data_IF_853890252578
#
_entry.id   IF_853890252578
#
_cell.length_a   1.000
_cell.length_b   1.000
_cell.length_c   1.000
_cell.angle_alpha   90.00
_cell.angle_beta   90.00
_cell.angle_gamma   90.00
#
_symmetry.space_group_name_H-M   'P 1'
#
loop_
_entity.id
_entity.type
_entity.pdbx_description
1 polymer ?
#
# COMPACT_ATOMS: atom_id res chain seq x y z
N UNK A 1 -13.83 13.92 11.19
CA UNK A 1 -13.09 12.75 11.49
C UNK A 1 -12.37 12.38 9.75
N UNK A 2 -12.85 12.70 9.06
CA UNK A 2 -12.16 12.51 8.19
C UNK A 2 -10.56 13.60 7.76
N UNK A 3 -11.32 14.96 8.31
CA UNK A 3 -10.08 15.77 8.40
C UNK A 3 -8.92 15.10 9.64
N UNK A 4 -9.20 14.35 10.39
CA UNK A 4 -8.33 14.28 11.50
C UNK A 4 -7.61 13.24 10.51
N UNK A 5 -8.01 12.20 9.79
CA UNK A 5 -7.19 11.19 9.04
C UNK A 5 -6.08 11.71 7.83
N UNK A 6 -7.13 13.23 7.46
CA UNK A 6 -6.37 13.77 6.54
C UNK A 6 -4.88 14.52 7.00
N UNK A 7 -5.32 15.08 8.14
CA UNK A 7 -4.25 15.51 9.14
C UNK A 7 -3.37 15.36 9.30
N UNK A 8 -3.11 13.29 9.55
CA UNK A 8 -2.10 12.51 10.02
C UNK A 8 -0.86 12.92 8.96
N UNK A 9 0.25 12.94 9.43
CA UNK A 9 1.63 13.16 8.65
C UNK A 9 1.68 11.22 7.68
N UNK A 10 1.71 10.89 6.54
CA UNK A 10 1.83 9.81 6.10
C UNK A 10 2.93 10.16 5.40
N UNK A 11 3.16 8.66 5.20
CA UNK A 11 4.48 8.09 4.35
C UNK A 11 3.44 7.15 3.34
N UNK A 12 3.59 7.17 1.89
CA UNK A 12 2.87 6.38 0.76
C UNK A 12 3.66 5.52 0.28
N UNK A 13 3.86 4.20 0.51
CA UNK A 13 5.23 3.44 -0.07
C UNK A 13 4.91 1.93 -1.10
N UNK A 14 3.46 2.71 -1.77
CA UNK A 14 2.71 1.56 -2.67
C UNK A 14 1.85 2.37 -3.68
N UNK A 15 1.63 2.81 -4.74
CA UNK A 15 1.34 3.51 -5.99
C UNK A 15 1.98 3.35 -7.24
N UNK A 16 1.28 3.05 -7.82
CA UNK A 16 2.10 2.82 -9.39
C UNK A 16 1.54 4.66 -9.72
N UNK A 17 2.35 5.40 -10.71
CA UNK A 17 2.42 6.83 -10.98
C UNK A 17 1.37 6.59 -12.36
N UNK A 18 1.17 5.33 -13.05
CA UNK A 18 0.27 4.96 -14.22
C UNK A 18 -1.56 4.60 -13.47
N UNK A 19 -1.29 4.47 -12.16
CA UNK A 19 -2.00 4.15 -11.54
C UNK A 19 -2.67 5.58 -11.07
N UNK A 20 -2.07 6.50 -10.86
CA UNK A 20 -2.50 8.08 -10.81
C UNK A 20 -3.15 8.99 -11.73
N UNK A 21 -3.21 8.49 -12.95
CA UNK A 21 -3.75 9.09 -14.05
C UNK A 21 -5.44 9.27 -14.23
N UNK A 22 -5.76 10.15 -13.43
CA UNK A 22 -6.85 10.60 -13.42
C UNK A 22 -7.88 10.82 -14.96
N UNK A 23 -8.90 10.59 -15.11
CA UNK A 23 -9.60 10.19 -16.35
C UNK A 23 -9.31 12.23 -17.10
N UNK A 24 -9.50 13.23 -16.23
CA UNK A 24 -9.45 14.44 -17.14
C UNK A 24 -8.19 14.45 -17.58
N UNK A 25 -6.93 13.78 -16.73
CA UNK A 25 -5.91 14.36 -17.41
C UNK A 25 -5.58 13.62 -18.58
N UNK A 26 -5.96 12.05 -18.27
CA UNK A 26 -5.63 11.17 -19.68
C UNK A 26 -6.66 11.97 -20.93
N UNK A 27 -7.81 12.72 -20.47
CA UNK A 27 -8.19 13.29 -22.45
C UNK A 27 -7.20 14.59 -21.97
N UNK A 28 -7.35 15.37 -21.51
CA UNK A 28 -6.05 16.08 -22.00
C UNK A 28 -4.63 16.12 -22.47
N UNK A 29 -4.07 15.07 -22.01
CA UNK A 29 -2.90 14.76 -23.08
C UNK A 29 -3.07 13.85 -23.55
N UNK A 30 -4.52 13.34 -23.74
CA UNK A 30 -4.85 12.36 -25.11
C UNK A 30 -4.82 13.90 -26.11
N UNK A 31 -5.71 14.72 -26.21
CA UNK A 31 -6.08 15.75 -26.83
C UNK A 31 -4.33 16.47 -26.96
N UNK A 32 -3.63 17.12 -26.52
CA UNK A 32 -2.11 17.25 -26.71
C UNK A 32 -1.55 16.33 -27.40
N UNK A 33 -1.83 15.34 -27.47
CA UNK A 33 -0.51 14.16 -28.43
C UNK A 33 -1.37 13.52 -29.60
N UNK A 34 -2.70 14.58 -29.53
CA UNK A 34 -3.22 13.99 -31.15
C UNK A 34 -3.71 12.58 -31.04
N UNK A 35 -4.12 11.87 -29.83
CA UNK A 35 -4.46 10.29 -30.08
C UNK A 35 -5.77 10.27 -30.12
N UNK A 36 -6.52 9.55 -30.87
CA UNK A 36 -8.22 9.51 -30.34
C UNK A 36 -8.41 8.43 -29.22
N UNK A 37 -9.28 8.71 -28.78
CA UNK A 37 -9.44 7.81 -27.27
C UNK A 37 -10.46 6.79 -27.68
N UNK A 38 -10.66 5.55 -27.43
CA UNK A 38 -11.84 4.56 -27.47
C UNK A 38 -13.56 5.28 -26.45
N UNK A 39 -12.77 5.92 -25.98
CA UNK A 39 -14.04 6.63 -25.22
C UNK A 39 -14.40 7.79 -25.69
N UNK A 40 -16.14 8.22 -25.37
CA UNK A 40 -16.64 9.75 -25.85
C UNK A 40 -16.60 10.58 -24.81
N UNK A 41 -16.32 10.71 -23.77
CA UNK A 41 -15.77 11.35 -23.03
C UNK A 41 -15.47 10.75 -21.76
N UNK A 42 -14.96 11.71 -20.54
CA UNK A 42 -14.92 11.61 -19.10
C UNK A 42 -15.88 10.32 -18.35
N UNK A 43 -17.16 10.65 -18.30
CA UNK A 43 -18.01 10.10 -17.73
C UNK A 43 -17.73 8.41 -17.93
N UNK A 44 -18.07 8.18 -19.86
CA UNK A 44 -17.62 7.30 -20.47
C UNK A 44 -16.44 6.39 -20.21
N UNK A 45 -15.20 6.73 -19.76
CA UNK A 45 -14.17 5.93 -19.23
C UNK A 45 -14.70 5.71 -17.54
N UNK A 46 -14.86 7.16 -17.11
CA UNK A 46 -15.42 6.49 -15.80
C UNK A 46 -16.22 5.65 -15.28
N UNK A 47 -17.46 5.31 -16.55
CA UNK A 47 -18.19 4.14 -16.44
C UNK A 47 -17.65 2.75 -16.74
N UNK A 48 -16.16 2.50 -16.94
CA UNK A 48 -15.46 1.55 -17.31
C UNK A 48 -14.38 0.84 -16.04
N UNK A 49 -14.54 1.93 -14.99
CA UNK A 49 -14.01 1.70 -13.65
C UNK A 49 -14.33 0.17 -12.62
N UNK A 50 -14.89 -0.34 -13.08
CA UNK A 50 -15.47 -1.53 -12.46
C UNK A 50 -15.07 -2.96 -13.39
N UNK A 51 -14.05 -3.27 -13.09
CA UNK A 51 -13.44 -4.84 -12.79
C UNK A 51 -13.79 -6.09 -11.95
N UNK A 52 -13.30 -7.17 -12.33
CA UNK A 52 -13.97 -8.59 -11.88
C UNK A 52 -12.44 -9.25 -11.18
N UNK A 53 -11.36 -8.85 -11.26
CA UNK A 53 -10.12 -9.02 -11.13
C UNK A 53 -8.99 -8.48 -11.69
N UNK A 54 -7.66 -8.57 -11.07
CA UNK A 54 -6.35 -7.71 -11.56
C UNK A 54 -6.59 -7.73 -13.20
N UNK A 55 -6.69 -8.85 -14.80
CA UNK A 55 -6.37 -8.84 -15.10
C UNK A 55 -7.14 -7.56 -16.35
N UNK A 56 -8.61 -7.29 -15.90
CA UNK A 56 -9.25 -6.83 -16.12
C UNK A 56 -9.27 -5.03 -15.99
N UNK A 57 -8.75 -4.87 -14.71
CA UNK A 57 -8.11 -3.55 -14.77
C UNK A 57 -6.93 -3.45 -14.92
N UNK A 58 -5.56 -4.32 -15.17
CA UNK A 58 -4.60 -4.22 -16.03
C UNK A 58 -4.88 -4.05 -17.84
N UNK A 59 -5.70 -4.52 -18.37
CA UNK A 59 -6.27 -3.86 -19.77
C UNK A 59 -6.43 -2.56 -20.12
N UNK A 60 -7.53 -1.86 -18.86
CA UNK A 60 -7.72 -0.68 -18.71
C UNK A 60 -6.65 0.17 -18.56
N UNK A 61 -5.31 -0.17 -17.65
CA UNK A 61 -4.57 0.50 -17.46
C UNK A 61 -3.25 0.74 -17.78
N UNK A 62 -3.03 -0.32 -19.06
CA UNK A 62 -2.44 -0.25 -19.96
C UNK A 62 -2.64 0.48 -21.03
N UNK A 63 -4.04 0.33 -21.56
CA UNK A 63 -4.26 1.29 -22.08
C UNK A 63 -4.20 2.92 -22.15
N UNK A 64 -4.53 3.16 -20.71
CA UNK A 64 -4.60 4.54 -20.34
C UNK A 64 -3.65 4.97 -20.68
N UNK A 65 -1.82 4.38 -20.36
CA UNK A 65 -1.01 4.33 -20.40
C UNK A 65 -0.48 5.40 -21.87
N UNK A 66 -1.29 4.88 -22.79
CA UNK A 66 -1.18 5.59 -24.29
C UNK A 66 -0.98 7.06 -23.99
N UNK A 67 -1.75 7.46 -23.26
CA UNK A 67 -1.27 9.01 -23.85
C UNK A 67 -0.80 10.06 -23.38
N UNK A 68 0.84 8.72 -22.84
CA UNK A 68 1.78 9.00 -21.90
C UNK A 68 3.15 9.24 -22.99
N UNK A 69 3.77 10.39 -24.03
CA UNK A 69 4.43 10.10 -25.14
C UNK A 69 5.15 10.93 -24.87
N UNK A 70 6.00 11.92 -24.09
CA UNK A 70 6.66 13.17 -23.71
C UNK A 70 6.89 13.18 -22.59
N UNK A 71 8.03 14.17 -22.07
CA UNK A 71 8.68 14.23 -20.55
C UNK A 71 7.63 14.80 -20.21
N UNK A 72 6.94 15.80 -20.99
CA UNK A 72 6.05 16.78 -19.81
C UNK A 72 4.55 16.00 -19.10
N UNK A 73 4.42 14.86 -20.44
CA UNK A 73 2.92 13.82 -19.97
C UNK A 73 3.63 13.39 -18.75
N UNK A 74 4.79 12.86 -18.35
CA UNK A 74 4.97 11.98 -17.44
C UNK A 74 5.43 12.79 -16.38
N UNK A 75 5.91 14.45 -16.36
CA UNK A 75 5.72 15.51 -15.17
C UNK A 75 4.28 15.87 -15.10
N UNK A 76 3.52 16.01 -15.87
CA UNK A 76 2.27 16.56 -15.55
C UNK A 76 1.37 15.20 -14.70
N UNK A 77 1.58 13.85 -15.06
CA UNK A 77 1.31 12.97 -13.96
C UNK A 77 1.66 12.68 -12.49
N UNK A 78 2.97 13.01 -12.62
CA UNK A 78 3.61 13.18 -11.18
C UNK A 78 3.44 13.71 -10.26
N UNK A 79 3.23 15.19 -11.39
CA UNK A 79 3.28 16.52 -10.46
C UNK A 79 1.54 16.68 -9.92
N UNK A 80 0.64 15.55 -10.85
CA UNK A 80 -0.77 15.98 -10.53
C UNK A 80 -1.11 14.61 -9.13
N UNK A 81 -0.25 13.76 -8.77
CA UNK A 81 -0.25 12.96 -7.64
C UNK A 81 0.82 13.59 -6.55
N UNK A 82 1.62 14.49 -6.53
CA UNK A 82 2.21 15.12 -5.71
C UNK A 82 1.64 16.21 -4.76
N UNK A 83 0.96 16.85 -5.54
CA UNK A 83 -0.61 17.53 -5.34
C UNK A 83 -1.30 17.08 -4.91
N UNK A 84 -1.66 15.83 -5.07
CA UNK A 84 -3.00 15.18 -4.13
C UNK A 84 -2.27 14.76 -2.91
N UNK A 85 -0.90 13.97 -2.64
CA UNK A 85 0.12 14.14 -1.46
C UNK A 85 -0.02 15.16 -0.61
N UNK A 86 0.03 16.59 -1.07
CA UNK A 86 -0.10 17.46 -0.57
C UNK A 86 -0.94 17.91 0.07
N UNK A 87 -2.30 17.75 -0.95
CA UNK A 87 -3.45 18.20 0.03
C UNK A 87 -4.11 16.72 1.35
N UNK A 88 -3.25 15.67 1.06
CA UNK A 88 -4.05 14.56 1.79
C UNK A 88 -2.55 14.12 3.23
N UNK A 89 -1.55 15.01 3.40
CA UNK A 89 -0.32 15.18 3.90
C UNK A 89 0.44 13.98 3.97
N UNK A 90 0.59 13.56 3.01
CA UNK A 90 1.63 12.60 2.57
C UNK A 90 2.77 13.58 2.38
N UNK A 91 3.81 13.20 3.44
CA UNK A 91 5.10 13.90 3.42
C UNK A 91 6.47 13.19 2.73
N UNK A 92 6.04 11.99 2.39
CA UNK A 92 7.00 10.58 2.01
C UNK A 92 5.89 10.00 0.78
N UNK A 93 7.21 10.04 -0.02
CA UNK A 93 6.04 8.76 -1.37
C UNK A 93 7.67 7.81 -1.87
N UNK A 94 6.97 6.62 -1.90
CA UNK A 94 8.25 5.85 -2.90
C UNK A 94 6.85 5.40 -3.83
N UNK A 95 7.35 5.74 -4.92
CA UNK A 95 6.01 5.32 -5.58
C UNK A 95 6.81 4.65 -6.95
N UNK A 96 6.21 3.50 -7.25
CA UNK A 96 6.77 2.77 -8.69
C UNK A 96 6.33 3.08 -9.70
N UNK A 97 6.93 2.97 -10.95
CA UNK A 97 6.89 3.24 -12.33
C UNK A 97 7.03 2.44 -13.62
N UNK A 98 6.50 1.38 -14.22
CA UNK A 98 6.76 0.60 -15.56
C UNK A 98 7.38 0.97 -16.70
N UNK A 99 8.74 0.82 -16.78
CA UNK A 99 9.39 1.21 -17.85
C UNK A 99 8.89 0.44 -19.40
N UNK A 100 8.70 -0.51 -19.00
CA UNK A 100 8.56 -1.37 -19.91
C UNK A 100 7.07 -1.53 -20.45
N UNK A 101 5.91 -0.69 -20.07
CA UNK A 101 4.95 -0.11 -20.31
C UNK A 101 5.16 0.99 -21.49
N UNK A 102 6.06 1.85 -21.17
CA UNK A 102 6.30 2.86 -21.72
C UNK A 102 8.08 2.46 -23.06
N UNK A 103 8.44 1.95 -22.70
CA UNK A 103 9.84 1.06 -23.74
C UNK A 103 8.78 0.48 -24.77
N UNK A 104 8.57 -0.18 -24.80
CA UNK A 104 7.36 -1.27 -25.35
C UNK A 104 6.74 -1.08 -26.91
N UNK A 105 6.69 0.74 -26.47
CA UNK A 105 5.49 1.31 -27.17
C UNK A 105 6.70 2.20 -28.03
N UNK A 106 7.98 2.34 -27.67
CA UNK A 106 9.30 3.26 -28.53
C UNK A 106 9.00 4.68 -27.68
N UNK A 107 8.47 4.96 -26.06
CA UNK A 107 8.83 5.60 -25.55
C UNK A 107 10.40 5.70 -25.19
N UNK A 108 11.69 6.62 -25.36
CA UNK A 108 12.74 5.91 -24.46
C UNK A 108 12.84 6.62 -22.99
N UNK A 109 13.40 5.57 -22.43
CA UNK A 109 13.75 5.50 -20.90
C UNK A 109 13.72 6.79 -20.65
N UNK A 110 14.81 7.81 -21.10
CA UNK A 110 15.08 9.32 -20.66
C UNK A 110 14.32 9.45 -20.68
N UNK A 111 13.35 9.60 -21.58
CA UNK A 111 11.81 10.50 -21.29
C UNK A 111 11.02 10.73 -20.13
N UNK A 112 10.55 8.95 -19.90
CA UNK A 112 10.22 8.66 -18.84
C UNK A 112 10.46 8.97 -17.45
N UNK A 113 11.87 9.23 -17.57
CA UNK A 113 12.61 9.20 -16.29
C UNK A 113 12.79 10.55 -15.64
N UNK A 114 13.17 11.31 -17.20
CA UNK A 114 13.32 13.09 -16.91
C UNK A 114 12.63 13.69 -15.97
N UNK A 115 10.97 13.47 -16.84
CA UNK A 115 9.29 14.32 -16.57
C UNK A 115 9.06 13.40 -15.32
N UNK A 116 9.08 12.39 -14.82
CA UNK A 116 8.77 11.94 -12.77
C UNK A 116 10.21 12.35 -12.08
N UNK A 117 11.36 12.49 -12.53
CA UNK A 117 11.95 12.79 -11.76
C UNK A 117 12.59 14.77 -11.39
N UNK A 118 11.86 15.42 -12.89
CA UNK A 118 11.69 16.72 -12.62
C UNK A 118 10.49 17.59 -11.66
N UNK A 119 9.45 16.26 -12.11
CA UNK A 119 8.16 16.54 -10.91
C UNK A 119 8.70 16.41 -9.55
N UNK A 120 8.81 15.30 -9.08
CA UNK A 120 9.59 14.61 -7.61
C UNK A 120 10.73 15.94 -7.22
N UNK A 121 10.99 16.04 -8.07
CA UNK A 121 12.17 17.18 -7.29
C UNK A 121 11.52 18.56 -6.94
N UNK A 122 10.95 19.05 -7.86
CA UNK A 122 9.52 19.84 -7.69
C UNK A 122 8.72 19.71 -6.34
N UNK A 123 8.09 18.67 -6.26
CA UNK A 123 7.36 18.20 -5.42
C UNK A 123 8.72 18.28 -3.94
N UNK A 124 9.73 18.09 -3.89
CA UNK A 124 10.58 18.09 -2.27
C UNK A 124 10.62 19.70 -2.83
N UNK A 125 10.92 20.44 -3.41
CA UNK A 125 11.22 22.11 -3.09
C UNK A 125 10.00 23.23 -3.21
N UNK A 126 8.78 22.55 -3.45
CA UNK A 126 7.73 23.57 -3.64
C UNK A 126 6.63 23.03 -2.76
N UNK A 127 6.68 21.53 -2.18
CA UNK A 127 5.60 21.15 -1.94
C UNK A 127 6.15 20.36 -0.32
N UNK A 128 7.21 20.09 -0.53
CA UNK A 128 8.32 19.77 1.00
C UNK A 128 7.79 17.94 1.30
N UNK A 129 7.44 17.07 0.07
CA UNK A 129 7.33 16.01 0.00
C UNK A 129 8.73 15.33 -0.46
N UNK A 130 8.96 14.67 0.20
CA UNK A 130 10.51 13.71 0.52
C UNK A 130 10.24 12.46 -0.65
N UNK A 131 10.83 11.71 -1.52
CA UNK A 131 10.55 10.46 -2.40
C UNK A 131 11.88 10.08 -2.77
N UNK A 132 11.74 8.87 -3.06
CA UNK A 132 12.48 7.73 -3.68
C UNK A 132 12.12 6.98 -4.66
N UNK A 133 11.64 6.95 -6.23
CA UNK A 133 11.65 6.57 -7.22
C UNK A 133 12.20 4.63 -7.39
N UNK A 134 11.02 4.04 -7.39
CA UNK A 134 10.85 2.37 -7.36
C UNK A 134 10.52 2.24 -8.97
N UNK A 135 11.47 1.20 -9.48
CA UNK A 135 11.30 1.03 -11.12
C UNK A 135 10.91 -0.64 -10.89
N UNK A 136 9.68 -0.72 -11.48
CA UNK A 136 9.19 -2.03 -11.31
C UNK A 136 9.00 -2.84 -12.68
N UNK A 137 8.99 -3.95 -12.72
CA UNK A 137 8.89 -5.04 -13.75
C UNK A 137 8.43 -5.54 -13.83
N UNK A 138 7.58 -6.05 -15.16
CA UNK A 138 6.34 -6.13 -15.26
C UNK A 138 6.28 -7.76 -15.15
N UNK A 139 5.37 -8.80 -14.41
CA UNK A 139 6.01 -10.02 -14.32
C UNK A 139 5.43 -10.67 -15.54
N UNK A 140 4.57 -10.49 -16.15
CA UNK A 140 4.01 -11.12 -17.31
C UNK A 140 5.27 -11.44 -18.23
N UNK A 141 5.75 -10.37 -18.58
CA UNK A 141 6.68 -10.51 -19.53
C UNK A 141 8.28 -11.26 -19.08
N UNK A 142 9.31 -11.72 -19.73
CA UNK A 142 10.13 -12.42 -20.08
C UNK A 142 11.22 -11.40 -18.71
N UNK A 143 12.13 -12.56 -18.38
CA UNK A 143 13.15 -11.90 -17.28
C UNK A 143 14.40 -11.47 -18.43
N UNK A 144 14.24 -12.14 -19.30
CA UNK A 144 15.67 -10.98 -20.45
C UNK A 144 14.89 -10.11 -21.14
N UNK A 145 13.54 -9.22 -20.82
CA UNK A 145 13.05 -8.36 -21.20
C UNK A 145 13.50 -7.17 -19.63
N UNK A 146 12.96 -7.66 -18.35
CA UNK A 146 13.41 -6.98 -17.03
C UNK A 146 15.12 -6.75 -17.18
N UNK A 147 15.86 -7.90 -17.94
CA UNK A 147 17.67 -7.88 -17.66
C UNK A 147 17.48 -6.87 -18.55
N UNK A 148 17.04 -6.01 -19.72
CA UNK A 148 17.27 -4.83 -20.55
C UNK A 148 16.43 -3.99 -19.80
N UNK A 149 16.13 -3.74 -19.26
CA UNK A 149 15.15 -2.72 -18.25
C UNK A 149 15.91 -2.61 -17.35
N UNK A 150 16.74 -3.18 -17.18
CA UNK A 150 17.68 -3.20 -15.67
C UNK A 150 18.96 -2.40 -16.77
N UNK A 151 18.96 -3.04 -17.63
CA UNK A 151 20.87 -2.73 -18.92
C UNK A 151 20.48 -0.99 -18.99
N UNK A 152 19.29 -0.88 -19.26
CA UNK A 152 18.84 1.12 -19.17
C UNK A 152 18.74 1.78 -18.01
N UNK A 153 18.53 0.99 -17.00
CA UNK A 153 18.09 1.61 -15.40
C UNK A 153 19.93 1.83 -15.11
N UNK A 154 20.95 0.57 -15.05
CA UNK A 154 22.21 0.96 -14.68
C UNK A 154 22.61 2.52 -14.93
N UNK A 155 22.72 3.22 -15.74
CA UNK A 155 23.17 4.53 -16.32
C UNK A 155 22.85 5.39 -15.22
N UNK A 156 21.27 5.29 -14.92
CA UNK A 156 20.42 6.28 -13.58
C UNK A 156 20.33 5.57 -12.53
N UNK A 157 20.95 4.75 -11.97
CA UNK A 157 20.45 4.03 -11.31
C UNK A 157 20.29 4.69 -10.02
N UNK A 158 21.06 6.06 -9.45
CA UNK A 158 20.93 6.71 -8.47
C UNK A 158 19.81 7.71 -8.13
N UNK A 159 18.94 7.54 -9.49
CA UNK A 159 17.14 7.83 -9.27
C UNK A 159 16.56 7.25 -8.66
N UNK A 160 16.83 5.87 -8.37
CA UNK A 160 15.78 4.39 -7.88
C UNK A 160 16.51 4.39 -6.61
N UNK A 161 15.34 3.90 -5.73
CA UNK A 161 15.64 3.63 -4.33
C UNK A 161 15.65 1.58 -4.61
N UNK A 162 15.04 1.37 -5.09
CA UNK A 162 14.78 -0.13 -5.24
C UNK A 162 14.27 -0.70 -6.84
N UNK A 163 14.22 -1.92 -7.09
CA UNK A 163 13.24 -2.41 -8.05
C UNK A 163 12.30 -3.10 -7.39
N UNK A 164 11.09 -3.40 -8.41
CA UNK A 164 10.45 -3.77 -7.94
C UNK A 164 9.18 -5.11 -8.75
N UNK A 165 8.63 -5.85 -8.41
CA UNK A 165 7.77 -6.42 -9.53
C UNK A 165 5.88 -6.35 -9.45
N UNK A 166 5.44 -6.25 -10.59
CA UNK A 166 4.25 -6.53 -10.26
C UNK A 166 3.42 -6.57 -11.35
N UNK A 167 2.35 -6.55 -12.20
CA UNK A 167 1.26 -6.97 -13.20
C UNK A 167 0.95 -8.31 -12.61
N UNK A 168 0.07 -9.37 -13.57
CA UNK A 168 -0.41 -10.24 -13.35
C UNK A 168 0.07 -11.19 -12.34
N UNK A 169 0.02 -11.21 -11.37
CA UNK A 169 0.69 -12.55 -10.55
C UNK A 169 0.52 -13.77 -10.65
N UNK A 170 -0.93 -14.39 -10.73
CA UNK A 170 -1.30 -15.85 -11.12
C UNK A 170 -0.69 -16.00 -12.62
N UNK A 171 0.23 -17.88 -12.06
CA UNK A 171 1.21 -17.98 -13.24
C UNK A 171 2.32 -17.47 -13.43
N UNK A 172 3.24 -16.28 -13.13
CA UNK A 172 3.67 -16.47 -12.96
C UNK A 172 4.43 -15.65 -11.53
N UNK A 173 5.24 -16.39 -11.39
CA UNK A 173 6.14 -16.94 -9.95
C UNK A 173 7.03 -15.71 -9.69
N UNK A 174 7.62 -15.51 -8.69
CA UNK A 174 8.62 -14.48 -8.29
C UNK A 174 10.42 -15.26 -8.76
N UNK A 175 10.04 -16.48 -8.44
CA UNK A 175 11.54 -17.65 -9.22
C UNK A 175 11.61 -17.26 -10.48
N UNK A 176 10.67 -16.90 -11.27
CA UNK A 176 11.10 -16.36 -12.52
C UNK A 176 11.61 -15.09 -13.07
N UNK A 177 11.90 -14.65 -11.87
CA UNK A 177 12.56 -12.63 -11.71
C UNK A 177 14.15 -13.09 -10.72
N UNK A 178 14.46 -14.08 -10.61
CA UNK A 178 15.42 -14.26 -9.42
C UNK A 178 16.81 -13.60 -10.10
N UNK A 179 16.90 -13.93 -11.20
CA UNK A 179 18.34 -13.32 -11.21
C UNK A 179 18.60 -12.29 -12.06
N UNK A 180 17.39 -11.43 -12.56
CA UNK A 180 17.33 -10.02 -12.56
C UNK A 180 17.41 -9.21 -11.22
N UNK A 181 16.71 -9.98 -10.19
CA UNK A 181 17.10 -9.74 -8.60
C UNK A 181 18.20 -9.72 -8.53
N UNK A 182 18.59 -10.85 -8.36
CA UNK A 182 19.72 -11.39 -7.71
C UNK A 182 20.75 -9.81 -8.43
N UNK A 183 20.83 -9.35 -9.85
CA UNK A 183 21.72 -9.08 -10.47
C UNK A 183 21.65 -7.60 -9.86
N UNK A 184 20.54 -6.84 -9.68
CA UNK A 184 20.20 -5.86 -8.97
C UNK A 184 20.77 -5.19 -7.75
N UNK A 185 20.63 -6.12 -6.88
CA UNK A 185 20.96 -6.42 -5.45
C UNK A 185 22.22 -6.12 -5.74
N UNK A 186 22.83 -7.12 -6.59
CA UNK A 186 24.19 -6.84 -7.22
C UNK A 186 24.97 -5.38 -7.62
N UNK A 187 24.01 -4.14 -7.68
CA UNK A 187 24.42 -3.11 -8.78
C UNK A 187 23.98 -1.80 -7.57
N UNK A 188 23.64 -2.61 -6.76
CA UNK A 188 23.40 -1.78 -5.34
C UNK A 188 21.95 -1.45 -4.96
N UNK A 189 20.63 -1.84 -5.77
CA UNK A 189 19.47 -1.88 -5.54
C UNK A 189 18.63 -2.60 -3.92
N UNK A 190 18.05 -1.50 -3.95
CA UNK A 190 16.94 -2.29 -3.07
C UNK A 190 15.72 -3.25 -3.63
N UNK A 191 15.19 -4.42 -3.07
CA UNK A 191 14.51 -5.19 -3.53
C UNK A 191 12.87 -4.79 -2.99
N UNK A 192 11.82 -5.12 -3.80
CA UNK A 192 10.62 -5.07 -3.16
C UNK A 192 9.65 -5.81 -4.05
N UNK A 193 8.15 -6.07 -3.95
CA UNK A 193 7.55 -6.87 -4.77
C UNK A 193 6.44 -7.34 -4.50
N UNK A 194 5.47 -6.95 -5.37
CA UNK A 194 3.92 -7.76 -5.55
C UNK A 194 4.08 -9.16 -4.99
N UNK A 195 3.34 -9.75 -3.63
CA UNK A 195 3.27 -11.04 -4.15
C UNK A 195 2.35 -11.42 -2.56
N UNK A 196 1.13 -12.31 -2.58
CA UNK A 196 -0.04 -12.56 -2.24
C UNK A 196 -1.44 -11.32 -2.15
N UNK A 197 -0.97 -11.22 -3.66
CA UNK A 197 -2.57 -10.10 -3.30
C UNK A 197 -3.28 -11.52 -4.48
N UNK A 198 -3.22 -11.91 -5.67
CA UNK A 198 -3.90 -12.73 -6.15
C UNK A 198 -3.47 -14.36 -6.02
N UNK A 199 -1.44 -14.14 -6.01
CA UNK A 199 -1.08 -15.16 -5.54
C UNK A 199 -0.71 -15.86 -4.27
N UNK A 200 -0.74 -17.49 -4.07
CA UNK A 200 -0.99 -17.78 -3.18
C UNK A 200 0.59 -17.37 -1.82
N UNK A 201 0.42 -18.05 -0.95
CA UNK A 201 1.07 -17.90 0.46
C UNK A 201 3.00 -18.66 -0.30
N UNK A 202 3.19 -19.39 -1.34
CA UNK A 202 4.26 -19.81 -1.87
C UNK A 202 4.75 -18.77 -2.27
N UNK A 203 4.55 -17.83 -3.23
CA UNK A 203 5.00 -16.63 -4.05
C UNK A 203 5.85 -15.50 -2.20
N UNK A 204 4.86 -15.57 -1.79
CA UNK A 204 5.37 -14.51 -0.64
C UNK A 204 6.92 -15.41 -0.28
N UNK A 205 6.44 -16.70 -0.05
CA UNK A 205 7.87 -16.84 0.29
C UNK A 205 9.00 -17.25 -0.72
N UNK A 206 8.72 -17.08 -1.76
CA UNK A 206 9.55 -17.03 -3.05
C UNK A 206 10.26 -15.88 -2.84
N UNK A 207 9.14 -14.36 -3.16
CA UNK A 207 9.22 -13.33 -3.02
C UNK A 207 10.51 -12.42 -1.61
N UNK A 208 10.15 -13.30 -0.32
CA UNK A 208 11.13 -13.00 0.50
C UNK A 208 12.69 -13.98 0.40
N UNK A 209 12.74 -15.27 -0.01
CA UNK A 209 13.89 -15.43 0.00
C UNK A 209 14.85 -15.38 -0.98
N UNK A 210 14.34 -15.99 -2.10
CA UNK A 210 14.71 -15.55 -3.56
C UNK A 210 15.06 -14.40 -4.23
N UNK A 211 13.83 -13.43 -4.42
CA UNK A 211 13.82 -12.06 -4.35
C UNK A 211 14.63 -11.01 -3.39
N UNK A 212 14.74 -11.95 -2.03
CA UNK A 212 15.17 -10.95 -1.10
C UNK A 212 14.98 -9.80 -0.65
N UNK A 213 13.60 -9.48 -0.81
CA UNK A 213 12.87 -7.99 -0.67
C UNK A 213 12.52 -7.80 0.64
N UNK A 214 12.57 -6.39 0.84
CA UNK A 214 12.45 -5.90 2.71
C UNK A 214 11.33 -5.44 2.79
N UNK A 215 10.46 -5.31 1.88
CA UNK A 215 9.04 -5.60 2.29
C UNK A 215 8.08 -6.16 1.13
N UNK A 216 7.03 -7.14 1.85
CA UNK A 216 5.79 -7.57 0.43
C UNK A 216 4.72 -6.06 0.25
N UNK A 217 4.65 -6.07 -0.94
CA UNK A 217 3.56 -5.40 -1.78
C UNK A 217 2.23 -6.07 -1.51
N UNK A 218 1.25 -5.49 -1.24
CA UNK A 218 0.48 -6.19 -0.50
C UNK A 218 0.48 -7.52 0.39
N UNK A 219 0.44 -8.22 0.41
CA UNK A 219 1.03 -9.60 1.44
C UNK A 219 -0.69 -10.04 1.92
N UNK A 220 -1.85 -9.40 1.57
CA UNK A 220 -2.51 -9.78 2.61
C UNK A 220 -2.98 -11.23 2.70
N UNK A 221 -2.78 -12.34 1.60
CA UNK A 221 -2.72 -14.20 1.77
C UNK A 221 -2.05 -14.18 2.77
N UNK A 222 -1.23 -14.01 2.96
CA UNK A 222 -0.36 -14.33 4.29
C UNK A 222 -0.76 -14.87 4.95
N UNK A 223 -1.98 -14.32 5.35
CA UNK A 223 -2.62 -15.07 6.92
C UNK A 223 -3.35 -16.61 6.25
N UNK A 224 -3.05 -17.19 5.01
CA UNK A 224 -3.35 -18.84 4.88
C UNK A 224 -2.26 -19.43 5.74
N UNK A 225 -0.96 -19.04 5.73
CA UNK A 225 -0.01 -19.74 6.01
C UNK A 225 0.55 -19.38 7.93
N UNK A 226 0.05 -19.56 8.74
CA UNK A 226 0.30 -19.19 10.14
C UNK A 226 2.08 -19.46 10.32
N UNK A 227 2.96 -19.68 9.64
CA UNK A 227 4.25 -20.33 9.69
C UNK A 227 4.89 -18.88 8.77
N UNK A 228 4.50 -18.46 8.06
CA UNK A 228 4.97 -17.76 7.08
C UNK A 228 4.49 -16.09 8.10
N UNK A 229 3.29 -16.01 8.54
CA UNK A 229 2.78 -14.91 9.37
C UNK A 229 3.41 -14.90 10.59
N UNK A 230 3.93 -15.91 11.41
CA UNK A 230 4.95 -15.63 12.52
C UNK A 230 6.40 -15.06 11.75
N UNK A 231 6.95 -15.41 10.74
CA UNK A 231 7.96 -15.01 9.94
C UNK A 231 7.92 -13.28 9.87
N UNK A 232 7.01 -12.94 9.35
CA UNK A 232 6.16 -11.50 9.39
C UNK A 232 6.04 -11.07 10.63
N UNK A 233 5.50 -11.40 11.33
CA UNK A 233 5.95 -10.20 12.83
C UNK A 233 7.21 -10.92 13.72
N UNK A 234 7.99 -11.78 12.97
CA UNK A 234 9.41 -11.88 14.17
C UNK A 234 10.52 -11.26 13.63
N UNK A 235 10.82 -10.98 12.43
CA UNK A 235 11.23 -9.72 11.32
C UNK A 235 10.86 -8.82 11.11
N UNK A 236 9.53 -8.20 11.33
CA UNK A 236 9.07 -7.21 11.27
C UNK A 236 8.86 -6.41 9.50
N UNK A 237 8.59 -7.74 8.82
CA UNK A 237 8.63 -7.48 7.27
C UNK A 237 7.46 -6.34 7.62
N UNK A 238 7.76 -5.34 6.22
CA UNK A 238 6.64 -4.23 6.08
C UNK A 238 5.57 -5.21 5.14
N UNK A 239 4.21 -4.73 5.27
CA UNK A 239 3.30 -5.04 4.40
C UNK A 239 2.51 -4.24 3.88
N UNK A 240 2.65 -3.23 2.60
CA UNK A 240 1.73 -2.34 2.06
C UNK A 240 0.86 -3.20 1.22
N UNK A 241 -0.33 -2.58 2.63
CA UNK A 241 -1.99 -2.91 2.17
C UNK A 241 -2.68 -2.00 1.35
N UNK A 242 -3.28 -2.41 0.25
CA UNK A 242 -4.18 -1.83 -0.45
C UNK A 242 -5.58 -1.89 -0.34
N UNK A 243 -6.39 -1.48 1.02
CA UNK A 243 -7.73 -2.03 1.14
C UNK A 243 -8.65 -1.54 -0.20
N UNK A 244 -8.40 -0.77 -1.02
CA UNK A 244 -9.51 -0.32 -1.68
C UNK A 244 -9.00 -0.74 -3.20
N UNK A 245 -7.89 -1.43 -3.35
CA UNK A 245 -7.65 -2.29 -4.62
C UNK A 245 -8.37 -3.70 -4.22
N UNK A 246 -7.78 -4.35 -2.87
CA UNK A 246 -8.35 -5.32 -2.69
C UNK A 246 -9.62 -5.30 -2.69
N UNK A 247 -10.35 -5.11 -2.55
CA UNK A 247 -11.95 -4.93 -2.74
C UNK A 247 -12.11 -4.36 -4.18
N UNK A 248 -11.83 -3.67 -5.33
CA UNK A 248 -11.99 -3.28 -6.52
C UNK A 248 -11.32 -4.07 -7.32
N UNK A 249 -10.40 -5.34 -7.03
CA UNK A 249 -9.82 -6.34 -7.82
C UNK A 249 -10.52 -7.53 -7.10
N UNK A 250 -11.59 -7.93 -6.20
CA UNK A 250 -12.08 -8.85 -5.87
C UNK A 250 -11.37 -9.94 -4.87
N UNK A 251 -10.41 -9.58 -4.78
CA UNK A 251 -9.68 -10.03 -3.14
C UNK A 251 -9.91 -10.36 -2.26
N UNK A 252 -11.16 -9.52 -2.05
CA UNK A 252 -12.45 -9.31 -1.17
C UNK A 252 -13.50 -8.89 -1.66
N UNK A 253 -14.51 -9.51 -1.57
CA UNK A 253 -15.71 -9.09 -1.90
C UNK A 253 -16.48 -7.34 -1.40
N UNK A 254 -15.83 -7.71 -0.29
CA UNK A 254 -16.34 -6.36 0.78
C UNK A 254 -15.00 -5.91 1.66
N UNK A 255 -15.24 -4.48 1.77
CA UNK A 255 -14.48 -4.26 2.82
C UNK A 255 -14.39 -4.52 4.60
N UNK A 256 -15.54 -5.33 4.80
CA UNK A 256 -15.86 -5.73 5.88
C UNK A 256 -15.22 -7.47 6.23
N UNK A 257 -14.56 -7.51 5.05
CA UNK A 257 -13.66 -8.99 4.82
C UNK A 257 -12.35 -8.67 5.11
N UNK A 258 -11.68 -7.06 4.81
CA UNK A 258 -10.40 -7.34 4.24
C UNK A 258 -9.32 -6.86 6.19
N UNK A 259 -9.06 -8.26 6.28
CA UNK A 259 -8.23 -8.78 7.41
C UNK A 259 -6.85 -7.64 7.88
N UNK A 260 -6.38 -6.67 7.30
CA UNK A 260 -5.88 -5.26 7.40
C UNK A 260 -5.65 -5.56 9.11
N UNK A 261 -6.95 -4.76 9.51
CA UNK A 261 -6.74 -5.33 11.14
C UNK A 261 -6.52 -6.03 11.93
N UNK A 262 -6.85 -7.07 11.56
CA UNK A 262 -6.75 -8.40 12.16
C UNK A 262 -4.93 -9.05 11.67
N UNK A 263 -4.40 -8.48 11.04
CA UNK A 263 -3.24 -8.29 10.56
C UNK A 263 -2.66 -7.64 11.63
N UNK A 264 -2.91 -6.30 11.69
CA UNK A 264 -2.50 -5.08 13.03
C UNK A 264 -2.73 -5.91 14.40
N UNK A 265 -3.51 -6.43 14.79
CA UNK A 265 -3.53 -7.11 16.01
C UNK A 265 -3.19 -7.90 15.96
N UNK A 266 -2.84 -8.47 15.57
CA UNK A 266 -1.60 -9.81 15.22
C UNK A 266 -0.25 -9.71 15.25
N UNK A 267 0.26 -7.98 15.05
CA UNK A 267 1.45 -7.64 15.69
C UNK A 267 2.23 -8.01 13.95
N UNK A 268 1.78 -7.84 12.70
CA UNK A 268 1.70 -7.54 11.83
C UNK A 268 2.21 -6.03 11.30
N UNK A 269 3.45 -5.74 10.86
CA UNK A 269 3.82 -4.20 10.39
C UNK A 269 2.59 -3.35 9.12
N UNK A 270 1.76 -3.66 8.68
CA UNK A 270 0.77 -3.32 8.00
C UNK A 270 1.34 -1.57 7.60
N UNK A 271 1.26 -1.14 6.46
CA UNK A 271 0.54 -0.07 6.02
C UNK A 271 -0.44 -0.04 5.54
N UNK A 272 -0.87 1.18 5.19
CA UNK A 272 -2.13 1.96 4.24
C UNK A 272 -1.89 2.74 3.39
N UNK A 273 -2.30 2.15 1.58
CA UNK A 273 -1.63 2.68 0.68
C UNK A 273 -2.99 2.81 -0.39
N UNK A 274 -2.54 3.81 -1.20
CA UNK A 274 -3.36 3.79 -2.21
C UNK A 274 -3.92 3.15 -3.88
N UNK A 275 -2.50 2.71 -4.53
CA UNK A 275 -2.34 1.77 -5.22
C UNK A 275 -2.27 2.58 -6.50
N UNK A 276 -3.10 2.41 -7.27
CA UNK A 276 -4.04 3.16 -8.36
C UNK A 276 -5.20 3.60 -8.13
N UNK A 277 -4.91 5.42 -7.56
CA UNK A 277 -5.70 5.74 -6.89
C UNK A 277 -7.17 6.32 -7.89
N UNK A 278 -6.69 6.63 -9.08
CA UNK A 278 -7.90 7.01 -10.12
C UNK A 278 -8.63 5.94 -10.52
N UNK A 279 -8.24 4.57 -10.96
CA UNK A 279 -8.84 4.15 -11.63
C UNK A 279 -9.46 3.24 -9.83
N UNK A 280 -9.26 3.10 -9.12
CA UNK A 280 -10.06 2.39 -7.79
C UNK A 280 -10.96 3.31 -6.91
N UNK A 281 -10.90 4.24 -7.19
CA UNK A 281 -12.28 5.39 -6.72
C UNK A 281 -13.03 4.73 -6.84
N UNK A 282 -14.43 4.65 -5.86
CA UNK A 282 -15.60 4.78 -6.03
C UNK A 282 -16.10 5.78 -6.61
N UNK A 283 -16.71 6.05 -7.70
CA UNK A 283 -18.04 7.24 -7.88
C UNK A 283 -19.11 7.58 -7.08
N UNK A 284 -19.13 8.98 -6.34
CA UNK A 284 -20.16 9.54 -6.01
C UNK A 284 -21.52 9.78 -6.99
N UNK A 285 -21.94 8.57 -7.40
CA UNK A 285 -23.04 9.24 -8.13
C UNK A 285 -24.37 7.79 -7.32
N UNK A 286 -26.03 8.05 -7.70
CA UNK A 286 -26.90 7.42 -7.34
C UNK A 286 -26.99 6.00 -8.32
N UNK A 287 -27.15 4.67 -7.89
CA UNK A 287 -27.78 3.71 -8.54
C UNK A 287 -27.54 3.61 -9.89
N UNK A 288 -26.73 3.47 -10.39
CA UNK A 288 -26.09 2.95 -12.04
C UNK A 288 -26.79 1.32 -11.95
N UNK A 289 -27.15 0.60 -12.60
CA UNK A 289 -27.35 -0.90 -12.21
C UNK A 289 -26.22 -1.69 -12.72
N UNK A 290 -25.95 -2.16 -11.98
CA UNK A 290 -24.97 -3.76 -12.95
C UNK A 290 -25.75 -3.66 -14.21
N UNK A 291 -24.27 -4.40 -14.58
CA UNK A 291 -24.05 -5.01 -16.49
C UNK A 291 -25.11 -6.28 -15.84
N UNK A 292 -26.31 -6.59 -16.76
CA UNK A 292 -26.81 -7.42 -16.92
C UNK A 292 -26.09 -8.42 -17.33
N UNK A 293 -25.96 -10.17 -16.60
CA UNK A 293 -25.50 -11.03 -17.56
C UNK A 293 -26.22 -11.56 -18.76
N UNK A 294 -25.00 -11.66 -19.82
CA UNK A 294 -25.62 -12.36 -21.29
C UNK A 294 -26.77 -13.15 -20.66
N UNK A 295 -27.48 -13.57 -21.23
CA UNK A 295 -29.04 -14.54 -21.05
C UNK A 295 -27.97 -15.78 -21.58
N UNK A 296 -27.55 -16.91 -20.65
CA UNK A 296 -27.27 -18.24 -21.12
C UNK A 296 -28.13 -19.08 -21.28
N UNK A 297 -27.62 -19.87 -22.48
CA UNK A 297 -28.58 -20.49 -23.64
C UNK A 297 -29.33 -21.60 -22.99
N UNK A 298 -30.33 -22.27 -23.61
CA UNK A 298 -31.45 -23.24 -23.15
C UNK A 298 -30.75 -24.05 -22.48
N UNK A 299 -30.77 -25.04 -21.36
CA UNK A 299 -31.52 -25.87 -20.56
C UNK A 299 -32.83 -26.48 -20.75
N UNK A 300 -32.97 -27.26 -20.90
CA UNK A 300 -34.38 -27.79 -21.11
C UNK A 300 -34.99 -28.47 -19.54
N UNK A 301 -36.04 -28.01 -19.08
CA UNK A 301 -36.29 -28.84 -17.95
C UNK A 301 -36.71 -30.67 -18.02
N UNK A 302 -35.57 -31.16 -16.62
CA UNK A 302 -36.16 -32.30 -16.21
C UNK A 302 -37.32 -32.78 -15.05
N UNK A 303 -38.09 -33.55 -15.29
CA UNK A 303 -39.15 -33.88 -14.54
C UNK A 303 -39.20 -34.17 -13.04
N UNK A 304 -40.36 -33.67 -12.54
CA UNK A 304 -40.35 -33.57 -10.86
C UNK A 304 -40.68 -35.00 -9.91
N UNK A 305 -40.36 -34.87 -8.89
CA UNK A 305 -40.09 -36.19 -7.87
C UNK A 305 -41.75 -35.68 -7.12
N UNK A 306 -42.80 -36.36 -6.55
CA UNK A 306 -43.50 -36.49 -5.49
C UNK A 306 -43.34 -36.29 -4.27
N UNK A 307 -44.00 -36.08 -3.07
CA UNK A 307 -44.84 -37.00 -2.21
C UNK A 307 -43.34 -38.35 -1.46
N UNK A 308 -43.06 -38.62 0.22
CA UNK A 308 -44.55 -38.10 0.63
C UNK A 308 -43.64 -37.90 2.15
N UNK A 309 -44.27 -37.13 3.25
CA UNK A 309 -43.78 -37.58 4.62
C UNK A 309 -43.96 -38.56 5.58
N UNK A 310 -43.42 -38.99 6.28
CA UNK A 310 -44.85 -39.55 7.60
C UNK A 310 -43.85 -39.07 9.27
N UNK A 311 -44.64 -38.58 10.29
CA UNK A 311 -44.20 -39.21 11.55
C UNK A 311 -43.58 -38.03 13.04
N UNK A 312 -44.32 -37.07 13.96
CA UNK A 312 -43.74 -37.17 14.62
C UNK A 312 -43.24 -38.26 16.16
N UNK A 313 -42.78 -38.57 16.94
CA UNK A 313 -43.49 -37.19 18.26
C UNK A 313 -42.25 -36.44 19.13
N UNK A 314 -42.68 -36.06 20.06
CA UNK A 314 -41.89 -35.26 21.18
C UNK A 314 -41.40 -35.81 22.22
N UNK A 315 -40.59 -35.25 22.76
CA UNK A 315 -40.23 -35.75 24.26
C UNK A 315 -39.21 -34.84 25.25
N UNK A 316 -39.71 -33.97 25.76
CA UNK A 316 -39.24 -33.70 27.55
C UNK A 316 -37.95 -32.80 27.66
N UNK A 317 -37.87 -32.46 28.80
CA UNK A 317 -36.87 -31.41 29.72
C UNK A 317 -36.06 -31.65 30.12
N UNK A 318 -34.71 -31.34 30.18
CA UNK A 318 -33.71 -31.54 30.91
C UNK A 318 -32.41 -29.87 31.16
N UNK A 319 -32.60 -29.40 32.19
CA UNK A 319 -31.93 -28.25 32.09
C UNK A 319 -30.45 -28.79 32.73
N UNK A 320 -29.30 -27.90 31.87
CA UNK A 320 -28.10 -27.72 32.24
C UNK A 320 -27.18 -26.36 32.22
N UNK A 321 -26.40 -25.96 32.94
CA UNK A 321 -26.04 -24.20 33.22
C UNK A 321 -25.07 -24.15 32.31
N UNK A 322 -25.64 -22.80 31.51
CA UNK A 322 -24.31 -22.15 30.57
C UNK A 322 -23.67 -21.40 31.92
N UNK A 323 -21.92 -22.08 32.03
CA UNK A 323 -21.03 -20.99 32.00
C UNK A 323 -20.96 -20.17 31.19
N UNK A 324 -20.60 -18.43 31.70
CA UNK A 324 -20.25 -17.47 30.25
C UNK A 324 -18.82 -17.55 30.22
N UNK A 325 -18.58 -17.40 28.79
CA UNK A 325 -17.00 -16.97 28.46
C UNK A 325 -17.66 -15.45 28.69
N UNK A 326 -17.10 -14.57 28.62
CA UNK A 326 -16.85 -13.15 28.66
C UNK A 326 -16.02 -12.53 27.36
N UNK A 327 -17.88 -12.64 26.47
CA UNK A 327 -17.42 -12.01 25.40
C UNK A 327 -17.21 -10.09 25.14
N UNK A 328 -15.87 -10.11 24.72
CA UNK A 328 -15.91 -8.24 24.84
C UNK A 328 -14.82 -8.30 23.64
N UNK A 329 -15.11 -8.48 22.79
CA UNK A 329 -14.46 -7.67 21.05
C UNK A 329 -15.53 -7.44 20.30
N UNK A 330 -16.16 -6.63 20.19
CA UNK A 330 -16.60 -6.21 18.96
C UNK A 330 -16.80 -4.42 18.85
N UNK A 331 -16.46 -3.80 17.90
CA UNK A 331 -17.08 -2.65 17.78
C UNK A 331 -16.19 -1.53 17.77
N UNK A 332 -14.65 -1.32 17.73
CA UNK A 332 -13.71 0.05 17.13
C UNK A 332 -12.97 0.00 16.18
N UNK A 333 -13.08 -1.46 15.03
CA UNK A 333 -11.90 -1.52 14.15
C UNK A 333 -13.25 -1.46 12.72
N UNK A 334 -12.54 -0.26 12.04
CA UNK A 334 -13.38 -0.41 10.71
C UNK A 334 -13.62 1.75 10.21
N UNK A 335 -11.87 2.18 10.84
CA UNK A 335 -12.13 3.91 10.44
C UNK A 335 -10.60 3.98 10.08
N UNK A 336 -9.94 3.03 9.66
CA UNK A 336 -8.28 3.24 8.98
C UNK A 336 -9.10 3.50 7.72
N UNK A 337 -8.62 4.37 6.68
CA UNK A 337 -9.26 4.46 4.96
C UNK A 337 -8.02 5.51 4.46
N UNK A 338 -7.47 4.80 3.59
CA UNK A 338 -7.17 5.28 1.94
C UNK A 338 -8.26 6.30 1.39
N UNK A 339 -7.50 7.18 0.47
CA UNK A 339 -7.83 8.03 -0.22
C UNK A 339 -9.24 8.67 -0.69
N UNK A 340 -10.37 8.77 0.89
CA UNK A 340 -11.81 8.78 0.23
C UNK A 340 -12.03 10.52 1.05
N UNK A 341 -12.67 11.13 -0.31
CA UNK A 341 -13.48 12.05 0.00
C UNK A 341 -14.47 12.29 1.20
N UNK A 342 -14.12 13.13 2.36
CA UNK A 342 -14.81 13.73 3.30
C UNK A 342 -16.28 13.21 3.85
N UNK A 343 -17.06 12.49 2.99
CA UNK A 343 -18.63 11.83 3.12
C UNK A 343 -18.97 11.01 3.67
N UNK A 344 -18.26 9.40 3.33
CA UNK A 344 -18.31 8.30 3.20
C UNK A 344 -18.32 8.31 4.65
N UNK A 345 -18.29 8.75 5.85
CA UNK A 345 -18.90 8.38 7.11
C UNK A 345 -19.88 8.42 7.47
N UNK A 346 -21.08 8.54 6.92
CA UNK A 346 -22.39 8.21 7.58
C UNK A 346 -22.79 7.19 6.24
N UNK A 347 -22.94 5.81 6.48
CA UNK A 347 -24.20 4.98 6.70
C UNK A 347 -23.55 3.47 6.55
N UNK A 348 -23.22 3.23 8.52
CA UNK A 348 -23.71 2.33 9.12
C UNK A 348 -24.44 2.20 9.97
N UNK A 349 -25.71 1.56 9.61
CA UNK A 349 -26.79 2.04 10.51
C UNK A 349 -27.15 0.49 10.73
N UNK A 350 -26.93 0.04 11.69
CA UNK A 350 -26.91 -1.52 12.21
C UNK A 350 -28.72 -1.47 12.46
N UNK A 351 -29.54 -2.32 11.45
CA UNK A 351 -30.41 -3.03 11.79
C UNK A 351 -31.08 -4.05 12.39
N UNK A 352 -31.15 -3.79 14.21
CA UNK A 352 -31.52 -4.57 15.20
C UNK A 352 -32.99 -4.52 15.58
N UNK A 353 -33.68 -5.13 15.12
CA UNK A 353 -35.48 -4.90 15.16
C UNK A 353 -35.53 -6.03 15.75
N UNK A 354 -35.86 -5.17 17.68
CA UNK A 354 -36.28 -5.62 19.15
C UNK A 354 -37.21 -4.39 19.64
N UNK A 355 -38.76 -4.98 19.41
CA UNK A 355 -40.00 -4.27 20.08
C UNK A 355 -39.66 -4.43 21.36
N UNK A 356 -39.22 -3.01 22.51
CA UNK A 356 -39.46 -3.21 23.49
C UNK A 356 -40.04 -1.70 23.80
N UNK A 357 -41.27 -0.87 23.46
CA UNK A 357 -41.78 0.17 24.34
C UNK A 357 -40.82 0.37 25.91
N UNK A 358 -41.00 1.56 26.23
CA UNK A 358 -42.17 2.33 27.07
C UNK A 358 -42.16 3.53 26.57
N UNK A 359 -43.44 4.41 27.19
CA UNK A 359 -43.68 5.50 27.49
C UNK A 359 -43.22 5.80 28.76
N UNK A 360 -43.12 7.62 28.11
CA UNK A 360 -43.00 8.27 29.39
C UNK A 360 -42.86 10.02 28.70
N UNK A 361 -43.71 10.77 28.36
CA UNK A 361 -43.82 12.19 28.31
C UNK A 361 -44.52 12.75 29.46
N UNK A 362 -43.75 13.79 30.22
CA UNK A 362 -44.06 14.86 30.02
C UNK A 362 -43.52 15.93 31.85
N UNK A 363 -42.62 16.69 31.73
CA UNK A 363 -42.77 17.18 32.52
C UNK A 363 -41.31 18.40 31.55
N UNK A 364 -42.02 20.10 31.28
CA UNK A 364 -42.84 20.48 31.78
C UNK A 364 -41.04 22.17 32.29
N UNK A 365 -40.86 22.89 31.55
CA UNK A 365 -40.49 24.53 32.03
C UNK A 365 -39.35 24.52 33.12
N UNK A 366 -38.60 25.49 32.73
CA UNK A 366 -38.02 26.49 33.02
C UNK A 366 -37.13 27.28 32.05
N UNK A 367 -37.00 28.34 32.43
CA UNK A 367 -36.89 29.58 31.16
C UNK A 367 -35.25 30.16 32.25
N UNK A 368 -34.34 30.58 31.22
CA UNK A 368 -33.01 31.86 30.91
C UNK A 368 -32.83 32.58 32.79
N UNK A 369 -31.69 33.37 32.47
CA UNK A 369 -31.47 33.62 31.51
C UNK A 369 -29.61 33.83 31.24
N UNK A 370 -29.11 35.29 30.62
CA UNK A 370 -28.10 35.26 29.42
C UNK A 370 -26.91 36.07 29.93
N UNK A 371 -25.70 35.98 29.14
CA UNK A 371 -25.13 37.32 28.93
C UNK A 371 -23.41 36.49 29.77
N UNK A 372 -22.17 36.49 29.47
CA UNK A 372 -20.52 36.32 29.89
C UNK A 372 -19.88 37.44 30.25
N UNK A 373 -19.01 36.48 30.76
CA UNK A 373 -17.75 36.84 31.14
C UNK A 373 -16.25 36.61 29.99
N UNK A 374 -15.93 38.06 28.98
CA UNK A 374 -14.74 38.26 29.05
C UNK A 374 -13.21 37.77 29.31
N UNK A 375 -12.09 37.83 28.46
CA UNK A 375 -11.14 37.32 28.39
C UNK A 375 -10.43 38.48 29.72
N UNK A 376 -8.99 37.39 29.86
CA UNK A 376 -8.20 37.62 31.06
C UNK A 376 -7.26 37.12 30.48
N UNK A 377 -5.64 37.87 30.21
CA UNK A 377 -4.04 37.76 29.78
C UNK A 377 -3.76 37.55 30.88
N UNK A 378 -3.03 36.29 31.12
CA UNK A 378 -2.19 35.50 32.41
C UNK A 378 -1.03 35.47 31.35
N UNK A 379 0.31 36.28 31.40
CA UNK A 379 2.00 34.98 31.35
C UNK A 379 1.94 33.94 32.29
N UNK A 380 3.04 33.06 31.32
CA UNK A 380 3.64 32.20 32.72
C UNK A 380 4.96 32.64 32.40
N UNK A 381 5.50 32.56 33.29
CA UNK A 381 6.74 32.05 33.88
C UNK A 381 7.51 31.20 33.80
N UNK A 382 8.94 30.86 33.02
CA UNK A 382 9.70 29.56 33.01
C UNK A 382 10.02 28.86 34.61
N UNK A 383 9.13 27.78 34.41
CA UNK A 383 9.89 26.81 35.99
C UNK A 383 10.36 25.86 35.61
N UNK A 384 11.87 25.36 35.75
CA UNK A 384 12.78 24.07 35.60
C UNK A 384 12.43 23.24 36.89
N UNK A 385 12.14 22.35 36.30
CA UNK A 385 12.19 21.08 38.00
C UNK A 385 12.82 19.81 37.19
N UNK A 386 14.36 19.89 37.66
CA UNK A 386 14.94 18.81 37.66
C UNK A 386 14.59 17.29 38.09
N UNK A 387 14.59 16.06 37.44
CA UNK A 387 14.00 14.84 38.04
C UNK A 387 15.47 14.20 38.06
N UNK A 388 15.36 13.69 39.31
CA UNK A 388 16.97 12.89 39.62
C UNK A 388 16.36 11.20 39.40
N UNK A 389 17.95 10.84 38.92
CA UNK A 389 17.87 9.11 38.98
C UNK A 389 18.12 8.80 40.45
N UNK A 390 17.51 7.30 40.02
CA UNK A 390 18.28 6.46 41.41
C UNK A 390 18.70 5.47 41.18
N UNK A 391 20.29 5.46 41.54
CA UNK A 391 21.00 4.56 41.62
C UNK A 391 20.72 3.65 43.10
N UNK A 392 21.10 2.54 43.05
CA UNK A 392 20.96 1.28 43.81
C UNK A 392 22.17 0.18 43.53
N UNK A 393 22.77 -0.85 44.75
CA UNK A 393 23.61 -1.47 44.86
C UNK A 393 23.57 -2.41 46.33
N UNK A 394 24.34 -2.95 46.81
CA UNK A 394 25.11 -3.74 46.50
C UNK A 394 25.14 -5.31 46.46
N UNK A 395 26.04 -6.17 46.02
CA UNK A 395 25.87 -7.78 46.52
C UNK A 395 26.43 -8.42 45.99
N UNK A 396 27.92 -8.95 46.50
CA UNK A 396 29.22 -9.33 45.96
C UNK A 396 29.09 -10.66 46.22
N UNK A 397 28.83 -12.08 45.46
CA UNK A 397 29.89 -13.75 46.57
C UNK A 397 30.96 -13.57 44.92
N UNK A 398 32.41 -13.73 45.48
CA UNK A 398 33.48 -14.39 44.72
C UNK A 398 33.58 -15.89 45.52
N UNK A 399 34.10 -16.86 44.24
CA UNK A 399 35.01 -17.91 44.23
C UNK A 399 35.75 -18.74 43.06
N UNK A 400 37.26 -18.92 43.87
CA UNK A 400 38.25 -18.79 42.47
C UNK A 400 38.19 -20.11 41.48
N UNK A 401 38.29 -20.42 40.19
CA UNK A 401 39.78 -21.43 40.61
C UNK A 401 40.36 -21.07 39.36
N UNK A 402 41.72 -21.73 38.96
CA UNK A 402 42.79 -20.96 38.28
C UNK A 402 43.31 -21.25 37.03
N UNK A 403 43.99 -21.18 36.27
CA UNK A 403 44.01 -21.98 35.35
C UNK A 403 45.39 -22.75 34.36
N UNK A 404 45.53 -23.27 33.72
CA UNK A 404 45.90 -24.34 33.47
C UNK A 404 46.84 -24.16 31.48
N UNK A 405 48.22 -24.21 31.51
CA UNK A 405 48.82 -23.53 30.15
C UNK A 405 48.41 -24.58 28.75
N UNK A 406 48.83 -23.46 27.61
CA UNK A 406 49.35 -24.31 26.25
C UNK A 406 49.50 -23.34 25.49
N UNK A 407 50.70 -23.48 24.32
CA UNK A 407 51.36 -23.09 23.63
C UNK A 407 50.77 -22.94 22.35
N UNK A 408 50.90 -21.79 21.71
CA UNK A 408 51.20 -21.72 20.28
C UNK A 408 51.77 -20.66 19.81
N UNK A 409 53.03 -20.47 19.10
CA UNK A 409 53.93 -19.35 18.23
C UNK A 409 52.78 -18.53 16.99
N UNK A 410 53.68 -16.95 17.08
CA UNK A 410 53.22 -16.14 16.13
C UNK A 410 53.67 -16.80 14.71
N UNK A 411 52.89 -16.33 13.32
CA UNK A 411 54.09 -15.70 12.71
C UNK A 411 52.94 -14.00 12.57
N UNK A 412 54.04 -12.86 11.44
CA UNK A 412 53.93 -11.74 10.91
C UNK A 412 53.47 -11.56 9.94
N UNK A 413 53.48 -10.55 9.90
CA UNK A 413 53.53 -9.55 8.35
C UNK A 413 51.88 -9.11 7.45
N UNK A 414 51.55 -7.75 7.87
CA UNK A 414 51.78 -7.24 6.58
C UNK A 414 51.35 -5.53 6.69
N UNK A 415 51.83 -4.75 5.83
CA UNK A 415 51.62 -3.18 6.45
C UNK A 415 50.79 -2.06 5.50
N UNK A 416 50.31 -1.38 6.85
CA UNK A 416 48.96 -0.64 6.24
C UNK A 416 50.06 0.33 5.84
N UNK A 417 49.42 1.02 4.17
CA UNK A 417 49.92 1.97 3.39
C UNK A 417 48.72 3.34 3.39
N UNK A 418 49.53 4.73 4.17
CA UNK A 418 49.06 5.43 3.83
C UNK A 418 48.95 6.27 2.73
N UNK A 419 48.20 6.40 1.64
CA UNK A 419 48.64 7.28 0.34
C UNK A 419 48.06 8.57 0.47
N UNK A 420 48.66 9.88 0.31
CA UNK A 420 48.15 11.20 0.44
C UNK A 420 47.61 12.02 -0.59
N UNK A 421 46.87 12.71 -0.70
CA UNK A 421 45.50 13.27 -1.70
C UNK A 421 46.51 14.33 -2.30
N UNK A 422 46.35 14.85 -3.50
CA UNK A 422 47.16 15.48 -4.77
C UNK A 422 46.42 17.22 -4.51
N UNK A 423 47.23 18.25 -4.54
CA UNK A 423 46.91 19.51 -4.33
C UNK A 423 46.76 20.07 -5.69
N UNK A 424 45.99 20.88 -5.90
CA UNK A 424 45.37 21.29 -6.84
C UNK A 424 46.28 22.80 -7.54
N UNK A 425 46.23 22.69 -8.66
CA UNK A 425 47.47 23.75 -9.25
C UNK A 425 46.37 24.85 -10.17
N UNK A 426 46.10 25.48 -10.81
CA UNK A 426 45.71 26.84 -11.62
C UNK A 426 45.86 27.05 -12.41
N UNK A 427 44.64 26.99 -13.02
CA UNK A 427 44.57 27.72 -15.42
C UNK A 427 45.27 28.60 -15.81
N UNK A 428 46.04 28.27 -16.59
CA UNK A 428 47.02 29.05 -17.50
C UNK A 428 45.70 29.68 -18.44
N UNK A 429 46.22 31.27 -19.13
CA UNK A 429 45.24 31.35 -20.24
C UNK A 429 45.64 31.47 -21.40
N UNK A 430 45.04 31.24 -22.79
CA UNK A 430 45.55 31.97 -24.22
C UNK A 430 45.95 30.38 -24.70
N UNK A 431 45.50 30.63 -26.18
CA UNK A 431 44.70 31.42 -27.31
C UNK A 431 43.69 30.55 -27.48
#
# INVERSE_FOLDING_TARGET
MYDWLNALPKAELHLHLEGSLEPELLFALAERNKIALPWADVETLRGAYAFNNLQEFLDLYYQGADVLRTEQDFYDLTWAYLQRCKAQNVIHTEPFFDPQTHTDRGIPFEVVLNGINQALKDGRQQLGISSGLILSFLRHLSEDEAQKTLDQALPFRDAFIAVGLDSSEMGHPPSKFQRVFDRARSEGFVAVAHAGEEGPPEYIWEALDLLQIKRIDHGVRAIEDERLMQRIIDEQIPLTVCPLSNTKLCVFDHMSQHNILDMLERGVKVTVNSDDPALLRRLRHGKLPRPAHPPGHDRRPGPSPGTEQPGCPAGLIERRRCVQPTCNVSTRAMRLICWIPSAEICNARVSSASRIQPDCRNSLNKAWPSTPPRCGAWSFHSVQRQITQPRCSWGARASMYTPTEANCALPSSLTINCLPLPSSQPATTRR
#
